data_IF_578149530262
#
_entry.id   IF_578149530262
#
_cell.length_a   1.000
_cell.length_b   1.000
_cell.length_c   1.000
_cell.angle_alpha   90.00
_cell.angle_beta   90.00
_cell.angle_gamma   90.00
#
_symmetry.space_group_name_H-M   'P 1'
#
loop_
_entity.id
_entity.type
_entity.pdbx_description
1 polymer ?
#
# COMPACT_ATOMS: atom_id res chain seq x y z
N UNK A 1 34.46 13.17 -17.38
CA UNK A 1 34.14 11.57 -16.74
C UNK A 1 34.68 11.48 -15.46
N UNK A 2 34.13 11.53 -14.88
CA UNK A 2 33.86 11.34 -12.95
C UNK A 2 33.81 9.97 -12.55
N UNK A 3 34.73 9.02 -12.56
CA UNK A 3 35.22 7.58 -11.97
C UNK A 3 34.12 7.88 -10.56
N UNK A 4 34.30 6.66 -10.06
CA UNK A 4 33.46 6.55 -8.68
C UNK A 4 34.70 6.10 -7.58
N UNK A 5 34.61 6.69 -6.61
CA UNK A 5 35.73 6.41 -5.81
C UNK A 5 35.16 5.62 -4.63
N UNK A 6 35.42 4.32 -4.37
CA UNK A 6 35.13 3.53 -3.59
C UNK A 6 36.31 3.31 -2.63
N UNK A 7 36.96 3.62 -1.48
CA UNK A 7 37.47 2.40 -0.30
C UNK A 7 38.84 3.53 -0.49
N UNK A 8 38.77 4.83 -1.21
CA UNK A 8 39.74 5.37 -1.47
C UNK A 8 40.65 4.95 -2.91
N UNK A 9 40.08 3.78 -3.84
CA UNK A 9 40.40 3.51 -5.07
C UNK A 9 39.46 4.40 -5.91
N UNK A 10 40.18 4.77 -7.13
CA UNK A 10 39.44 5.32 -7.91
C UNK A 10 39.29 4.68 -9.18
N UNK A 11 37.86 4.04 -9.44
CA UNK A 11 37.93 3.34 -10.65
C UNK A 11 36.72 4.07 -11.58
N UNK A 12 37.22 4.18 -12.62
CA UNK A 12 36.87 5.13 -14.05
C UNK A 12 35.45 4.25 -14.85
N UNK A 13 34.64 5.05 -14.13
CA UNK A 13 33.43 4.09 -14.80
C UNK A 13 33.12 4.40 -16.52
N UNK A 14 33.43 3.00 -16.76
CA UNK A 14 33.27 3.05 -18.52
C UNK A 14 31.40 3.04 -19.17
N UNK A 15 30.63 2.72 -17.80
CA UNK A 15 28.90 3.22 -18.50
C UNK A 15 28.62 3.25 -16.73
N UNK A 16 27.76 4.03 -16.61
CA UNK A 16 26.89 4.18 -15.41
C UNK A 16 27.40 4.97 -14.08
N UNK A 17 26.16 4.96 -13.94
CA UNK A 17 26.37 6.22 -12.58
C UNK A 17 26.85 5.51 -11.25
N UNK A 18 26.96 5.55 -10.51
CA UNK A 18 27.15 5.18 -9.09
C UNK A 18 25.61 5.18 -8.21
N UNK A 19 25.02 3.92 -8.43
CA UNK A 19 23.98 3.72 -7.93
C UNK A 19 24.70 4.29 -6.29
N UNK A 20 23.54 5.41 -5.91
CA UNK A 20 24.21 5.87 -4.40
C UNK A 20 24.02 7.61 -4.44
N UNK A 21 24.59 8.17 -5.56
CA UNK A 21 25.23 9.32 -5.43
C UNK A 21 23.39 9.61 -5.94
N UNK A 22 22.99 11.32 -4.99
CA UNK A 22 21.97 11.89 -4.82
C UNK A 22 21.57 12.84 -6.30
N UNK A 23 22.57 12.81 -7.37
CA UNK A 23 22.59 13.17 -8.93
C UNK A 23 22.16 12.23 -9.53
N UNK A 24 22.75 10.82 -9.19
CA UNK A 24 22.52 9.79 -10.47
C UNK A 24 20.86 9.61 -10.50
N UNK A 25 19.91 9.68 -9.78
CA UNK A 25 18.60 10.08 -10.32
C UNK A 25 18.21 11.05 -11.08
N UNK A 26 18.58 12.30 -11.18
CA UNK A 26 18.57 13.39 -11.48
C UNK A 26 19.03 13.31 -13.11
N UNK A 27 20.30 12.60 -13.58
CA UNK A 27 20.74 12.57 -14.76
C UNK A 27 20.21 11.21 -15.40
N UNK A 28 19.73 10.32 -15.02
CA UNK A 28 18.57 9.15 -15.37
C UNK A 28 17.48 9.32 -15.86
N UNK A 29 17.28 10.70 -15.50
CA UNK A 29 15.99 11.39 -15.71
C UNK A 29 15.71 12.16 -16.61
N UNK A 30 17.22 12.84 -16.77
CA UNK A 30 17.33 14.07 -18.21
C UNK A 30 17.95 13.13 -18.96
N UNK A 31 18.56 11.86 -19.30
CA UNK A 31 19.03 11.33 -20.42
C UNK A 31 17.68 10.39 -20.91
N UNK A 32 16.39 10.04 -20.16
CA UNK A 32 15.27 9.33 -20.14
C UNK A 32 14.05 10.74 -20.53
N UNK A 33 14.37 11.87 -20.66
CA UNK A 33 14.05 12.79 -21.65
C UNK A 33 13.68 12.72 -22.48
N UNK A 34 14.97 12.23 -23.98
CA UNK A 34 14.79 12.07 -25.15
C UNK A 34 13.56 11.09 -25.94
N UNK A 35 13.51 10.18 -24.68
CA UNK A 35 12.47 9.01 -24.82
C UNK A 35 11.18 9.87 -24.72
N UNK A 36 10.74 10.23 -23.81
CA UNK A 36 9.75 11.02 -23.16
C UNK A 36 9.16 11.93 -24.58
N UNK A 37 10.27 12.74 -25.18
CA UNK A 37 10.10 13.57 -26.39
C UNK A 37 9.54 12.78 -27.59
N UNK A 38 10.80 11.68 -28.22
CA UNK A 38 10.23 10.64 -28.94
C UNK A 38 8.91 10.12 -28.69
N UNK A 39 8.02 9.70 -27.87
CA UNK A 39 7.17 8.89 -27.78
C UNK A 39 5.85 10.28 -27.60
N UNK A 40 6.29 11.71 -27.51
CA UNK A 40 5.23 12.19 -27.35
C UNK A 40 4.69 12.48 -28.87
N UNK A 41 6.28 12.72 -29.66
CA UNK A 41 5.48 13.08 -31.03
C UNK A 41 4.74 11.84 -31.84
N UNK A 42 5.17 10.74 -31.08
CA UNK A 42 4.43 9.30 -31.64
C UNK A 42 2.65 9.10 -31.26
N UNK A 43 2.46 9.96 -29.99
CA UNK A 43 1.52 10.18 -29.47
C UNK A 43 0.44 11.31 -30.27
N UNK A 44 1.21 12.38 -30.26
CA UNK A 44 0.29 13.25 -31.39
C UNK A 44 0.00 12.74 -33.02
N UNK A 45 1.00 11.84 -33.25
CA UNK A 45 0.31 11.55 -34.96
C UNK A 45 -0.21 10.25 -34.83
N UNK A 46 -0.17 9.44 -33.55
CA UNK A 46 -1.25 8.25 -33.47
C UNK A 46 -2.82 8.84 -32.92
N UNK A 47 -3.16 9.23 -32.27
CA UNK A 47 -4.21 9.60 -31.71
C UNK A 47 -5.18 9.95 -32.82
N UNK A 48 -6.33 9.51 -32.83
CA UNK A 48 -7.33 9.40 -34.01
C UNK A 48 -8.88 9.71 -33.14
N UNK A 49 -9.68 10.40 -33.65
CA UNK A 49 -10.60 10.15 -33.42
C UNK A 49 -10.82 11.26 -32.14
N UNK A 50 -12.43 11.87 -31.65
CA UNK A 50 -12.47 12.62 -30.04
C UNK A 50 -13.00 10.98 -29.51
N UNK A 51 -14.38 11.33 -30.06
CA UNK A 51 -15.06 9.83 -29.30
C UNK A 51 -15.36 8.40 -29.78
N UNK A 52 -14.83 7.52 -29.23
CA UNK A 52 -15.77 6.33 -29.90
C UNK A 52 -16.90 5.97 -30.92
N UNK A 53 -17.18 5.21 -31.70
CA UNK A 53 -18.10 5.39 -32.14
C UNK A 53 -18.99 4.15 -31.87
N UNK A 54 -20.29 5.20 -31.54
CA UNK A 54 -21.42 3.83 -30.98
C UNK A 54 -22.26 2.62 -31.75
N UNK A 55 -22.16 1.66 -30.74
CA UNK A 55 -22.46 0.30 -31.64
C UNK A 55 -24.04 0.36 -32.34
N UNK A 56 -23.87 -0.15 -33.66
CA UNK A 56 -25.06 0.18 -34.00
C UNK A 56 -26.62 -0.70 -33.32
N UNK A 57 -26.10 -1.75 -33.02
CA UNK A 57 -27.29 -2.73 -32.43
C UNK A 57 -27.90 -2.40 -30.89
N UNK A 58 -26.53 -1.80 -30.35
CA UNK A 58 -26.56 -1.03 -29.14
C UNK A 58 -28.14 0.27 -29.08
N UNK A 59 -27.41 0.95 -30.26
CA UNK A 59 -28.62 1.81 -30.41
C UNK A 59 -29.95 1.35 -30.78
N UNK A 60 -29.88 0.41 -31.28
CA UNK A 60 -31.60 -0.50 -31.95
C UNK A 60 -32.33 -0.27 -30.75
N UNK A 61 -31.27 -1.27 -30.08
CA UNK A 61 -32.33 -1.88 -28.36
C UNK A 61 -32.72 -0.31 -27.81
N UNK A 62 -31.88 0.45 -27.65
CA UNK A 62 -31.73 1.44 -26.65
C UNK A 62 -33.15 2.35 -27.51
N UNK A 63 -33.29 2.56 -28.49
CA UNK A 63 -34.37 3.51 -29.08
C UNK A 63 -35.73 2.43 -29.10
N UNK A 64 -35.50 1.16 -29.09
CA UNK A 64 -36.67 0.23 -28.44
C UNK A 64 -37.55 0.63 -27.74
N UNK A 65 -36.78 0.45 -26.32
CA UNK A 65 -36.93 0.66 -25.12
C UNK A 65 -37.30 1.70 -24.79
N UNK A 66 -36.51 3.05 -25.55
CA UNK A 66 -37.43 4.27 -25.66
C UNK A 66 -38.62 4.44 -26.17
N UNK A 67 -39.11 4.21 -27.27
CA UNK A 67 -39.97 3.82 -27.89
C UNK A 67 -41.27 3.62 -26.57
N UNK A 68 -41.04 2.07 -26.19
CA UNK A 68 -42.23 1.67 -25.76
C UNK A 68 -42.17 1.98 -23.74
N UNK A 69 -40.86 2.76 -23.41
CA UNK A 69 -41.07 3.81 -22.26
C UNK A 69 -41.45 4.98 -22.66
N UNK A 70 -41.98 5.71 -23.87
CA UNK A 70 -42.90 6.72 -24.37
C UNK A 70 -44.42 5.94 -24.41
N UNK A 71 -44.12 5.08 -25.05
CA UNK A 71 -45.69 4.21 -24.85
C UNK A 71 -46.83 3.85 -23.29
N UNK A 72 -45.86 3.66 -22.42
CA UNK A 72 -45.75 3.38 -21.45
C UNK A 72 -46.45 4.47 -20.61
N UNK A 73 -45.64 5.76 -20.22
CA UNK A 73 -46.25 6.95 -20.05
C UNK A 73 -46.97 7.34 -20.58
N UNK A 74 -47.76 7.11 -22.17
CA UNK A 74 -48.63 7.91 -22.28
C UNK A 74 -50.16 6.76 -22.15
N UNK A 75 -49.89 5.88 -21.72
CA UNK A 75 -51.12 4.99 -20.72
C UNK A 75 -51.34 5.07 -19.94
N UNK A 76 -49.75 5.30 -19.25
CA UNK A 76 -50.09 5.66 -17.48
C UNK A 76 -51.29 7.23 -17.24
N UNK A 77 -50.95 7.72 -18.54
CA UNK A 77 -51.77 9.21 -18.80
C UNK A 77 -52.88 9.01 -19.19
N UNK A 78 -53.49 8.32 -19.43
CA UNK A 78 -54.94 8.36 -19.81
C UNK A 78 -55.92 7.36 -18.41
N UNK A 79 -56.89 7.94 -18.58
CA UNK A 79 -58.10 7.97 -17.67
C UNK A 79 -58.18 6.33 -17.32
N UNK A 80 -58.47 5.79 -18.59
CA UNK A 80 -58.81 4.03 -18.38
C UNK A 80 -57.44 3.19 -18.76
N UNK A 81 -56.76 3.43 -17.84
CA UNK A 81 -55.06 2.51 -18.08
C UNK A 81 -55.49 1.34 -18.19
N UNK A 82 -55.67 0.31 -19.85
CA UNK A 82 -55.66 -0.46 -19.70
C UNK A 82 -54.19 -1.62 -19.04
N UNK A 83 -54.61 -2.03 -17.50
CA UNK A 83 -53.75 -2.96 -16.73
C UNK A 83 -52.80 -3.81 -17.63
N UNK A 84 -53.08 -4.78 -18.44
CA UNK A 84 -52.89 -5.68 -18.75
C UNK A 84 -51.68 -5.19 -20.20
N UNK A 85 -52.29 -4.15 -20.77
CA UNK A 85 -51.13 -3.43 -21.76
C UNK A 85 -49.95 -3.24 -21.25
N UNK A 86 -50.11 -2.70 -19.76
CA UNK A 86 -48.98 -1.96 -18.65
C UNK A 86 -48.04 -2.82 -18.64
N UNK A 87 -48.19 -4.04 -18.10
CA UNK A 87 -47.81 -4.99 -17.56
C UNK A 87 -46.95 -5.80 -18.89
N UNK A 88 -47.38 -6.11 -20.15
CA UNK A 88 -46.89 -6.60 -21.42
C UNK A 88 -46.09 -5.18 -21.63
N UNK A 89 -46.25 -4.12 -21.52
CA UNK A 89 -44.86 -3.21 -22.20
C UNK A 89 -43.94 -3.58 -20.89
N UNK A 90 -43.90 -3.36 -19.82
CA UNK A 90 -42.78 -3.68 -18.85
C UNK A 90 -42.46 -4.57 -18.25
N UNK A 91 -42.74 -6.00 -18.97
CA UNK A 91 -42.06 -7.51 -19.32
C UNK A 91 -41.16 -7.22 -20.83
N UNK A 92 -41.43 -6.55 -21.65
CA UNK A 92 -40.77 -6.32 -22.86
C UNK A 92 -39.85 -5.46 -22.47
N UNK A 93 -39.71 -3.93 -22.00
CA UNK A 93 -38.78 -3.61 -20.86
C UNK A 93 -38.07 -4.10 -20.50
N UNK A 94 -38.60 -4.70 -19.23
CA UNK A 94 -37.57 -5.82 -18.87
C UNK A 94 -36.64 -6.61 -19.82
N UNK A 95 -37.07 -7.36 -20.49
CA UNK A 95 -36.61 -8.44 -21.66
C UNK A 95 -34.99 -7.69 -22.38
N UNK A 96 -35.55 -6.30 -22.93
CA UNK A 96 -35.09 -5.42 -24.22
C UNK A 96 -33.98 -4.78 -22.80
N UNK A 97 -34.21 -4.86 -22.06
CA UNK A 97 -33.07 -4.50 -20.74
C UNK A 97 -32.10 -5.21 -20.79
N UNK A 98 -32.46 -6.93 -20.38
CA UNK A 98 -31.30 -7.68 -20.37
C UNK A 98 -30.69 -7.93 -21.56
N UNK A 99 -31.30 -8.02 -22.38
CA UNK A 99 -30.51 -7.94 -24.18
C UNK A 99 -29.92 -7.14 -24.29
N UNK A 100 -30.19 -5.28 -24.04
CA UNK A 100 -28.70 -4.19 -23.74
C UNK A 100 -27.62 -4.71 -22.78
N UNK A 101 -27.55 -4.92 -21.69
CA UNK A 101 -27.04 -5.43 -20.75
C UNK A 101 -25.88 -6.47 -21.61
N UNK A 102 -26.19 -7.37 -22.46
CA UNK A 102 -24.79 -8.04 -23.56
C UNK A 102 -24.42 -7.23 -24.59
N UNK A 103 -25.07 -6.51 -24.85
CA UNK A 103 -23.93 -5.55 -25.90
C UNK A 103 -23.29 -4.58 -25.38
N UNK A 104 -21.99 -4.17 -26.05
CA UNK A 104 -20.99 -3.18 -25.73
C UNK A 104 -22.49 -1.93 -26.42
N UNK A 105 -22.28 -0.95 -25.34
CA UNK A 105 -22.64 0.66 -25.87
C UNK A 105 -21.61 0.90 -27.01
N UNK A 106 -20.34 0.92 -27.17
CA UNK A 106 -19.06 1.39 -28.02
C UNK A 106 -19.04 0.43 -28.92
N UNK A 107 -18.19 0.44 -29.80
CA UNK A 107 -17.58 -0.24 -30.62
C UNK A 107 -16.17 -0.15 -29.93
N UNK A 108 -15.55 -1.54 -29.57
CA UNK A 108 -14.36 -1.46 -28.45
C UNK A 108 -13.36 -1.53 -29.72
N UNK A 109 -13.26 -1.87 -31.10
CA UNK A 109 -12.50 -2.00 -32.03
C UNK A 109 -12.46 -0.99 -32.93
N UNK A 110 -13.37 0.60 -32.83
CA UNK A 110 -13.37 1.57 -33.59
C UNK A 110 -12.06 1.60 -34.35
N UNK A 111 -11.43 0.91 -35.63
CA UNK A 111 -11.01 1.59 -36.59
C UNK A 111 -10.87 3.41 -36.40
N UNK A 112 -11.97 4.11 -36.36
CA UNK A 112 -11.53 5.64 -36.22
C UNK A 112 -11.15 6.41 -34.89
N UNK A 113 -11.16 5.42 -34.01
CA UNK A 113 -10.55 6.07 -32.23
C UNK A 113 -9.31 5.08 -32.23
N UNK A 114 -8.40 6.14 -32.06
CA UNK A 114 -7.08 5.70 -31.75
C UNK A 114 -6.45 6.70 -30.44
N UNK A 115 -5.89 5.24 -29.31
CA UNK A 115 -5.23 6.61 -28.27
C UNK A 115 -3.74 5.77 -28.11
N UNK A 116 -2.79 6.72 -27.30
CA UNK A 116 -1.61 6.09 -26.96
C UNK A 116 -1.18 7.00 -25.78
N UNK A 117 -1.44 6.29 -24.74
CA UNK A 117 -1.05 6.62 -23.47
C UNK A 117 0.27 5.96 -22.82
N UNK A 118 1.34 7.10 -22.39
CA UNK A 118 2.47 6.54 -21.51
C UNK A 118 2.83 6.93 -20.79
N UNK A 119 3.27 5.97 -19.83
CA UNK A 119 3.33 6.15 -18.11
C UNK A 119 4.83 6.01 -17.94
N UNK A 120 5.75 6.11 -17.26
CA UNK A 120 6.98 6.47 -16.96
C UNK A 120 7.44 6.46 -15.45
N UNK A 121 8.54 6.03 -14.80
CA UNK A 121 9.02 5.94 -13.48
C UNK A 121 10.17 5.11 -13.43
N UNK A 122 11.23 6.16 -13.58
CA UNK A 122 12.66 6.03 -13.71
C UNK A 122 12.84 5.04 -14.72
N UNK A 123 13.34 3.50 -14.82
CA UNK A 123 13.31 3.19 -15.95
C UNK A 123 12.36 1.98 -16.74
N UNK A 124 11.35 1.93 -15.85
CA UNK A 124 9.94 1.48 -15.78
C UNK A 124 9.11 1.98 -16.28
N UNK A 125 8.52 1.95 -17.90
CA UNK A 125 7.96 2.38 -18.48
C UNK A 125 6.56 1.76 -19.06
N UNK A 126 5.61 2.01 -19.16
CA UNK A 126 4.04 1.23 -19.98
C UNK A 126 3.61 2.11 -20.80
N UNK A 127 3.35 1.45 -21.92
CA UNK A 127 2.46 2.03 -23.33
C UNK A 127 1.35 1.33 -23.14
N UNK A 128 0.61 2.03 -23.13
CA UNK A 128 -1.16 1.43 -23.60
C UNK A 128 -1.54 2.10 -25.01
N UNK A 129 -1.61 1.07 -25.43
CA UNK A 129 -2.31 1.17 -27.05
C UNK A 129 -3.21 0.97 -27.22
N UNK A 130 -4.61 1.74 -27.46
CA UNK A 130 -5.83 1.64 -27.73
C UNK A 130 -6.09 1.26 -29.33
N UNK A 131 -6.28 0.23 -30.21
CA UNK A 131 -5.63 -0.28 -31.38
C UNK A 131 -5.21 -1.61 -31.79
N UNK A 132 -4.98 -2.00 -32.90
CA UNK A 132 -4.84 -3.33 -33.38
C UNK A 132 -3.29 -4.11 -32.83
N UNK A 133 -3.41 -5.54 -32.71
CA UNK A 133 -2.41 -6.31 -32.44
C UNK A 133 -0.80 -5.53 -32.96
N UNK A 134 -1.36 -5.07 -34.51
CA UNK A 134 0.02 -5.25 -35.15
C UNK A 134 0.37 -3.71 -35.18
N UNK A 135 -0.32 -2.42 -34.66
CA UNK A 135 -0.17 -1.99 -34.68
C UNK A 135 0.74 -1.39 -33.16
N UNK A 136 0.31 -1.79 -32.40
CA UNK A 136 1.41 -2.41 -31.12
C UNK A 136 2.60 -3.03 -31.37
N UNK A 137 2.68 -4.07 -31.95
CA UNK A 137 3.90 -4.43 -32.62
C UNK A 137 4.94 -3.94 -33.53
N UNK A 138 4.39 -2.52 -34.06
CA UNK A 138 5.10 -1.35 -34.68
C UNK A 138 5.90 -0.69 -33.81
N UNK A 139 4.90 -0.03 -32.73
CA UNK A 139 5.07 0.74 -32.12
C UNK A 139 6.48 0.18 -30.98
N UNK A 140 6.19 -1.15 -30.62
CA UNK A 140 7.03 -1.84 -29.73
C UNK A 140 8.67 -1.81 -30.60
N UNK A 141 8.37 -2.26 -31.99
CA UNK A 141 9.51 -2.41 -32.90
C UNK A 141 10.37 -0.93 -32.84
N UNK A 142 9.67 0.71 -32.79
CA UNK A 142 10.02 1.60 -33.01
C UNK A 142 11.05 2.41 -31.64
N UNK A 143 10.19 1.72 -30.87
CA UNK A 143 10.95 1.83 -29.22
C UNK A 143 11.64 1.11 -29.18
N UNK A 144 11.82 0.18 -29.88
CA UNK A 144 13.10 -0.67 -29.25
C UNK A 144 14.02 -0.04 -30.41
N UNK A 145 14.36 0.27 -31.78
CA UNK A 145 15.16 0.80 -32.45
C UNK A 145 15.35 1.99 -31.73
N UNK A 146 14.69 2.75 -31.03
CA UNK A 146 15.52 4.03 -30.73
C UNK A 146 16.02 4.30 -29.65
N UNK A 147 15.41 3.26 -28.63
CA UNK A 147 16.45 2.72 -27.46
C UNK A 147 17.52 2.54 -27.65
N UNK A 148 17.90 1.58 -28.57
CA UNK A 148 19.55 1.14 -29.13
C UNK A 148 20.02 1.81 -30.11
N UNK A 149 19.56 2.49 -30.72
CA UNK A 149 20.55 3.34 -31.93
C UNK A 149 20.87 5.14 -30.94
N UNK A 150 19.86 5.90 -30.59
CA UNK A 150 19.89 7.14 -30.02
C UNK A 150 20.41 7.05 -28.51
N UNK A 151 19.69 6.42 -27.29
CA UNK A 151 20.19 6.12 -26.23
C UNK A 151 21.24 4.97 -25.67
N UNK A 152 21.53 3.83 -26.77
CA UNK A 152 22.14 2.57 -26.69
C UNK A 152 22.15 2.10 -25.32
N UNK A 153 21.19 1.73 -25.16
CA UNK A 153 20.37 0.60 -23.93
C UNK A 153 19.71 -0.50 -24.52
N UNK A 154 20.16 -1.53 -24.08
CA UNK A 154 19.95 -2.82 -23.84
C UNK A 154 18.49 -3.31 -23.36
N UNK A 155 17.60 -3.14 -24.42
CA UNK A 155 16.30 -3.59 -23.95
C UNK A 155 16.29 -5.00 -23.58
N UNK A 156 15.76 -5.47 -22.18
CA UNK A 156 15.33 -6.37 -21.53
C UNK A 156 14.12 -7.32 -22.23
N UNK A 157 14.46 -8.27 -23.49
CA UNK A 157 13.26 -8.91 -23.36
C UNK A 157 12.47 -10.03 -22.66
N UNK A 158 12.57 -10.55 -21.75
CA UNK A 158 12.46 -11.27 -20.46
C UNK A 158 11.15 -10.35 -19.72
N UNK A 159 11.50 -9.12 -19.60
CA UNK A 159 10.76 -7.87 -18.94
C UNK A 159 9.81 -7.79 -19.62
N UNK A 160 10.24 -7.17 -21.18
CA UNK A 160 9.51 -6.39 -22.13
C UNK A 160 8.55 -7.29 -23.10
N UNK A 161 7.29 -7.69 -22.82
CA UNK A 161 6.53 -8.70 -23.44
C UNK A 161 4.85 -7.71 -23.50
N UNK A 162 4.61 -7.79 -24.81
CA UNK A 162 3.39 -7.25 -25.15
C UNK A 162 2.51 -8.20 -25.00
N UNK A 163 1.32 -7.81 -23.81
CA UNK A 163 0.35 -8.49 -22.91
C UNK A 163 -1.13 -8.26 -23.16
N UNK A 164 -2.11 -8.37 -23.28
CA UNK A 164 -3.11 -7.97 -23.61
C UNK A 164 -3.76 -7.58 -22.20
N UNK A 165 -4.78 -6.41 -22.50
CA UNK A 165 -5.11 -5.41 -21.39
C UNK A 165 -5.71 -6.84 -20.34
N UNK A 166 -6.41 -7.74 -20.70
CA UNK A 166 -7.26 -8.81 -19.71
C UNK A 166 -6.10 -9.43 -18.55
N UNK A 167 -4.97 -9.80 -19.53
CA UNK A 167 -3.59 -11.01 -18.98
C UNK A 167 -3.22 -9.97 -17.79
N UNK A 168 -3.03 -8.43 -18.06
CA UNK A 168 -2.10 -7.88 -17.02
C UNK A 168 -1.09 -7.59 -17.02
N UNK A 169 -0.79 -6.40 -16.67
CA UNK A 169 0.89 -6.00 -16.59
C UNK A 169 1.67 -5.58 -15.70
N UNK A 170 2.29 -6.35 -14.58
CA UNK A 170 3.13 -5.74 -13.83
C UNK A 170 3.99 -4.26 -13.76
N UNK A 171 3.14 -3.48 -12.83
CA UNK A 171 4.09 -2.10 -13.28
C UNK A 171 4.27 -1.57 -11.62
N UNK A 172 5.28 -1.19 -11.45
CA UNK A 172 5.59 -0.93 -9.79
C UNK A 172 4.88 -0.83 -8.38
N UNK A 173 4.98 -2.60 -8.99
CA UNK A 173 4.43 -3.74 -7.92
C UNK A 173 3.10 -3.37 -7.67
N UNK A 174 2.46 -3.16 -8.62
CA UNK A 174 0.61 -3.29 -8.87
C UNK A 174 0.62 -4.09 -10.23
N UNK A 175 -0.51 -4.72 -10.08
CA UNK A 175 -0.98 -5.30 -11.38
C UNK A 175 -2.20 -4.53 -11.87
N UNK A 176 -1.76 -4.34 -13.36
CA UNK A 176 -2.91 -3.22 -14.09
C UNK A 176 -3.29 -4.29 -14.80
N UNK A 177 -4.62 -4.32 -14.67
CA UNK A 177 -5.46 -5.33 -15.30
C UNK A 177 -6.97 -3.82 -15.82
N UNK A 178 -7.14 -4.91 -17.16
CA UNK A 178 -8.86 -4.63 -17.35
C UNK A 178 -9.74 -5.74 -16.72
N UNK A 179 -10.97 -5.26 -16.19
CA UNK A 179 -11.62 -6.09 -15.59
C UNK A 179 -12.71 -6.22 -16.61
N UNK A 180 -12.84 -7.05 -17.69
CA UNK A 180 -13.59 -7.35 -18.37
C UNK A 180 -14.87 -8.41 -17.40
N UNK A 181 -14.73 -8.88 -16.21
CA UNK A 181 -15.32 -9.93 -15.79
C UNK A 181 -16.48 -9.18 -14.74
N UNK A 182 -17.56 -10.15 -14.91
CA UNK A 182 -19.07 -10.28 -14.49
C UNK A 182 -19.90 -9.04 -14.51
N UNK A 183 -21.07 -9.06 -15.34
CA UNK A 183 -21.98 -8.02 -15.45
C UNK A 183 -22.60 -7.69 -14.27
N UNK A 184 -22.02 -6.87 -13.28
CA UNK A 184 -22.72 -6.91 -11.67
C UNK A 184 -23.15 -5.20 -12.05
N UNK A 185 -24.29 -4.90 -11.60
CA UNK A 185 -25.28 -3.69 -11.76
C UNK A 185 -25.09 -3.03 -10.63
N UNK A 186 -24.20 -1.61 -10.92
CA UNK A 186 -24.00 -0.85 -9.61
C UNK A 186 -25.29 0.29 -9.82
N UNK A 187 -26.34 0.31 -8.52
CA UNK A 187 -26.80 1.42 -8.17
C UNK A 187 -26.38 2.83 -8.59
N UNK A 188 -27.02 3.43 -9.21
CA UNK A 188 -26.33 5.06 -9.28
C UNK A 188 -27.32 6.00 -9.33
N UNK A 189 -27.31 7.46 -8.70
CA UNK A 189 -28.19 8.16 -8.33
C UNK A 189 -27.66 9.39 -9.50
N UNK A 190 -28.96 10.26 -10.21
CA UNK A 190 -28.79 11.37 -10.23
C UNK A 190 -29.93 12.01 -10.10
N UNK A 191 -29.46 12.62 -9.16
CA UNK A 191 -30.98 13.99 -8.50
C UNK A 191 -31.33 12.91 -7.64
N UNK A 192 -33.09 12.65 -7.98
CA UNK A 192 -33.46 12.07 -7.19
C UNK A 192 -34.28 10.60 -8.07
N UNK A 193 -33.30 10.43 -9.11
CA UNK A 193 -33.57 9.34 -9.60
C UNK A 193 -32.02 7.97 -9.73
N UNK A 194 -33.01 7.45 -8.90
CA UNK A 194 -31.84 5.63 -8.76
C UNK A 194 -32.26 4.93 -10.10
N UNK A 195 -31.05 4.75 -10.66
CA UNK A 195 -30.65 3.62 -11.80
C UNK A 195 -29.39 3.10 -11.76
N UNK A 196 -30.56 1.92 -12.44
CA UNK A 196 -28.85 0.79 -12.94
C UNK A 196 -28.43 0.74 -13.53
N UNK A 197 -26.68 0.65 -13.42
CA UNK A 197 -25.71 1.30 -15.04
C UNK A 197 -25.28 0.03 -14.80
N UNK A 198 -24.17 -0.53 -15.87
CA UNK A 198 -23.34 -1.39 -15.86
C UNK A 198 -21.94 -0.53 -15.77
N UNK A 199 -20.98 -0.75 -15.21
CA UNK A 199 -19.38 -0.03 -14.69
C UNK A 199 -18.56 -0.27 -15.81
N UNK A 200 -17.87 0.73 -16.41
CA UNK A 200 -17.34 0.54 -17.84
C UNK A 200 -15.85 -0.53 -18.12
N UNK A 201 -16.65 -1.47 -18.99
CA UNK A 201 -15.94 -2.91 -18.67
C UNK A 201 -14.85 -3.30 -19.47
N UNK A 202 -14.03 -2.06 -19.54
CA UNK A 202 -12.73 -1.45 -20.31
C UNK A 202 -11.76 -0.62 -19.28
N UNK A 203 -12.20 -0.08 -18.40
CA UNK A 203 -11.07 0.79 -17.26
C UNK A 203 -10.34 0.44 -17.10
N UNK A 204 -8.73 0.77 -17.11
CA UNK A 204 -7.79 0.45 -16.16
C UNK A 204 -8.01 0.45 -15.15
N UNK A 205 -7.52 -0.63 -14.32
CA UNK A 205 -7.55 -0.35 -12.78
C UNK A 205 -6.25 -1.21 -12.85
N UNK A 206 -5.82 -0.68 -11.25
CA UNK A 206 -4.71 -1.20 -10.18
C UNK A 206 -5.20 -1.88 -9.71
N UNK A 207 -4.43 -3.11 -9.41
CA UNK A 207 -5.32 -4.44 -8.51
C UNK A 207 -3.18 -4.42 -7.48
N UNK A 208 -3.83 -5.72 -6.70
CA UNK A 208 -2.78 -5.55 -5.74
C UNK A 208 -2.35 -6.97 -5.95
N UNK A 209 -1.10 -7.65 -6.37
CA UNK A 209 -0.63 -9.11 -7.02
C UNK A 209 -0.69 -9.89 -5.88
N UNK A 210 -1.26 -11.09 -5.38
CA UNK A 210 -1.36 -11.41 -4.61
C UNK A 210 -0.05 -12.21 -3.65
N UNK A 211 0.93 -12.29 -4.99
CA UNK A 211 2.69 -12.69 -4.62
C UNK A 211 2.83 -11.21 -3.55
N UNK A 212 2.99 -10.61 -3.74
CA UNK A 212 3.31 -9.55 -2.77
C UNK A 212 2.56 -8.93 -1.74
N UNK A 213 1.52 -10.04 -1.62
CA UNK A 213 0.95 -9.80 -0.21
C UNK A 213 1.45 -11.05 0.51
N UNK A 214 1.04 -12.21 -0.35
CA UNK A 214 2.51 -13.62 0.53
C UNK A 214 3.51 -13.41 1.09
N UNK A 215 4.14 -12.59 0.27
CA UNK A 215 5.61 -12.18 0.14
C UNK A 215 5.69 -11.48 1.12
N UNK A 216 5.05 -10.72 1.61
CA UNK A 216 4.70 -9.56 2.67
C UNK A 216 4.63 -10.02 4.16
N UNK A 217 3.67 -11.52 3.77
CA UNK A 217 2.71 -11.94 5.43
C UNK A 217 4.28 -12.97 5.23
N UNK A 218 5.18 -13.43 4.56
CA UNK A 218 6.12 -14.58 4.46
C UNK A 218 7.40 -13.46 5.48
N UNK A 219 7.67 -12.22 4.94
CA UNK A 219 8.56 -12.34 5.28
C UNK A 219 9.02 -10.86 6.34
N UNK A 220 7.69 -10.94 7.18
CA UNK A 220 7.03 -10.21 8.24
C UNK A 220 7.30 -10.97 9.21
N UNK A 221 6.52 -12.53 9.01
CA UNK A 221 6.44 -13.81 10.10
C UNK A 221 4.99 -13.84 10.68
N UNK A 222 4.39 -13.47 9.48
CA UNK A 222 3.08 -13.61 10.28
C UNK A 222 1.95 -14.65 10.35
N UNK A 223 2.47 -15.64 9.71
CA UNK A 223 2.32 -17.05 9.16
C UNK A 223 2.09 -17.25 7.50
N UNK A 224 1.39 -18.52 7.22
CA UNK A 224 0.81 -18.99 6.38
C UNK A 224 -0.41 -18.37 6.10
N UNK A 225 -0.47 -17.46 4.55
CA UNK A 225 -1.49 -17.10 4.52
C UNK A 225 -2.43 -17.66 3.49
N UNK A 226 -2.11 -19.10 2.54
CA UNK A 226 -2.72 -20.23 2.52
C UNK A 226 -3.32 -20.61 3.29
N UNK A 227 -3.18 -21.30 4.41
CA UNK A 227 -3.68 -22.13 5.87
C UNK A 227 -4.72 -20.83 6.10
N UNK A 228 -4.17 -19.66 5.95
CA UNK A 228 -4.76 -18.73 7.33
C UNK A 228 -4.39 -18.78 8.38
N UNK A 229 -3.44 -19.62 8.87
CA UNK A 229 -2.52 -20.07 10.05
C UNK A 229 -1.49 -19.04 10.28
N UNK A 230 -1.92 -17.95 11.24
CA UNK A 230 -1.34 -16.98 12.29
C UNK A 230 0.26 -17.95 12.91
N UNK A 231 0.90 -16.83 12.86
CA UNK A 231 2.35 -17.73 13.95
C UNK A 231 2.45 -16.35 14.59
N UNK A 232 3.33 -16.70 16.11
CA UNK A 232 3.24 -15.44 16.86
C UNK A 232 4.96 -14.90 16.68
N UNK A 233 5.56 -14.18 16.42
CA UNK A 233 6.96 -13.66 15.98
C UNK A 233 7.67 -12.93 17.41
N UNK A 234 8.47 -14.23 17.57
CA UNK A 234 9.30 -14.26 18.88
C UNK A 234 10.43 -13.07 19.05
N UNK A 235 10.51 -12.18 18.02
CA UNK A 235 11.42 -11.03 18.09
C UNK A 235 10.93 -10.46 18.73
N UNK A 236 9.75 -10.23 18.97
CA UNK A 236 8.58 -8.93 19.79
C UNK A 236 8.43 -9.17 21.05
N UNK A 237 8.69 -10.48 21.64
CA UNK A 237 8.13 -10.78 22.83
C UNK A 237 9.00 -9.93 24.19
N UNK A 238 10.16 -9.38 23.79
CA UNK A 238 10.96 -8.38 24.40
C UNK A 238 10.36 -7.13 24.66
N UNK A 239 9.12 -6.52 23.51
CA UNK A 239 8.79 -5.30 23.09
C UNK A 239 7.34 -5.46 24.40
N UNK A 240 7.10 -3.72 24.48
CA UNK A 240 6.09 -3.52 25.34
C UNK A 240 4.85 -3.90 24.64
N UNK A 241 3.62 -4.03 25.13
CA UNK A 241 2.18 -4.29 24.50
C UNK A 241 2.01 -3.25 23.82
N UNK A 242 2.40 -1.74 24.30
CA UNK A 242 1.63 -1.58 23.03
C UNK A 242 2.46 -1.06 22.24
N UNK A 243 4.42 -1.07 22.12
CA UNK A 243 5.09 -1.00 20.98
C UNK A 243 4.74 -2.44 20.10
N UNK A 244 4.23 -3.36 20.52
CA UNK A 244 3.81 -4.43 19.69
C UNK A 244 2.98 -3.88 18.66
N UNK A 245 1.55 -3.16 18.96
CA UNK A 245 0.77 -2.52 18.76
C UNK A 245 0.82 -1.66 17.49
N UNK A 246 2.11 -1.04 18.03
CA UNK A 246 2.71 0.19 16.79
C UNK A 246 2.96 -0.42 16.26
N UNK A 247 4.52 -1.55 16.77
CA UNK A 247 4.81 -1.71 15.16
C UNK A 247 3.51 -2.73 13.91
N UNK A 248 3.07 -3.80 14.43
CA UNK A 248 2.06 -4.34 13.74
C UNK A 248 1.11 -3.06 13.04
N UNK A 249 1.09 -2.32 13.46
CA UNK A 249 -0.26 -0.80 13.25
C UNK A 249 1.19 -0.52 11.85
N UNK A 250 2.16 0.17 12.34
CA UNK A 250 2.94 0.82 11.35
C UNK A 250 3.64 -0.17 10.15
N UNK A 251 3.61 -1.23 10.21
CA UNK A 251 3.39 -2.27 9.29
C UNK A 251 2.23 -2.74 8.35
N UNK A 252 1.42 -2.32 9.03
CA UNK A 252 -0.22 -3.10 8.26
C UNK A 252 -0.19 -1.94 7.49
N UNK A 253 -0.19 -0.56 8.08
CA UNK A 253 -0.51 1.05 7.47
C UNK A 253 0.37 1.25 6.78
N UNK A 254 1.44 1.38 6.43
CA UNK A 254 2.31 1.53 5.62
C UNK A 254 2.14 0.22 4.35
N UNK A 255 1.94 -0.53 4.31
CA UNK A 255 1.59 -1.61 3.28
C UNK A 255 0.32 -1.53 2.63
N UNK A 256 -0.70 -0.68 3.40
CA UNK A 256 -2.17 -0.77 2.94
C UNK A 256 -2.24 0.90 2.23
N UNK A 257 -0.88 1.64 3.06
CA UNK A 257 -1.22 3.10 2.07
C UNK A 257 -0.70 3.12 0.75
N UNK A 258 0.99 1.98 0.49
CA UNK A 258 1.60 1.77 -0.78
C UNK A 258 0.24 1.74 -1.74
N UNK A 259 -0.77 0.47 -1.44
CA UNK A 259 -1.44 -0.30 -1.99
C UNK A 259 -2.78 1.03 -2.20
N UNK A 260 -3.45 1.49 -1.50
CA UNK A 260 -4.49 2.45 -1.38
C UNK A 260 -5.17 2.45 -3.02
N UNK A 261 -4.66 2.88 -3.59
CA UNK A 261 -4.85 3.30 -5.09
C UNK A 261 -5.89 1.75 -5.61
N UNK A 262 -5.20 1.01 -5.58
CA UNK A 262 -5.88 -0.38 -5.87
C UNK A 262 -7.36 -0.49 -6.04
N UNK A 263 -8.49 -1.21 -6.88
CA UNK A 263 -9.41 -1.15 -6.40
C UNK A 263 -9.71 -1.68 -5.52
N UNK A 264 -9.21 -3.58 -5.72
CA UNK A 264 -9.51 -4.53 -4.87
C UNK A 264 -8.79 -4.86 -3.63
N UNK A 265 -8.13 -3.70 -3.16
CA UNK A 265 -6.87 -3.66 -1.67
C UNK A 265 -7.88 -4.29 -0.59
N UNK A 266 -9.17 -3.70 -0.10
CA UNK A 266 -10.16 -4.01 0.67
C UNK A 266 -10.33 -5.76 0.76
N UNK A 267 -10.61 -6.23 -0.78
CA UNK A 267 -10.76 -8.01 -0.43
C UNK A 267 -9.48 -8.30 -0.35
N UNK A 268 -8.71 -8.04 -0.97
CA UNK A 268 -7.06 -8.66 -0.61
C UNK A 268 -6.43 -8.26 0.87
N UNK A 269 -6.51 -7.36 1.08
CA UNK A 269 -5.76 -7.26 2.26
C UNK A 269 -7.27 -7.67 3.90
N UNK A 270 -7.96 -8.04 3.38
CA UNK A 270 -8.88 -8.24 4.63
C UNK A 270 -8.21 -9.73 4.94
N UNK A 271 -7.85 -10.42 4.08
CA UNK A 271 -6.97 -11.54 4.84
C UNK A 271 -6.18 -11.46 5.28
N UNK A 272 -4.98 -10.65 4.92
CA UNK A 272 -4.26 -9.85 5.50
C UNK A 272 -4.45 -9.34 6.99
N UNK A 273 -4.97 -8.53 7.04
CA UNK A 273 -5.89 -8.33 8.59
C UNK A 273 -5.63 -9.43 9.72
N UNK A 274 -6.72 -10.03 8.92
CA UNK A 274 -6.87 -11.32 9.60
C UNK A 274 -5.55 -12.11 10.20
N UNK A 275 -4.76 -12.54 9.62
CA UNK A 275 -3.49 -13.20 9.98
C UNK A 275 -2.61 -12.22 10.98
N UNK A 276 -2.53 -10.92 9.98
CA UNK A 276 -2.06 -9.78 10.90
C UNK A 276 -2.47 -9.83 12.30
N UNK A 277 -3.55 -9.67 13.03
CA UNK A 277 -4.82 -9.20 14.10
C UNK A 277 -4.32 -10.65 14.80
N UNK A 278 -4.12 -11.86 14.36
CA UNK A 278 -4.27 -13.04 14.80
C UNK A 278 -2.70 -13.60 15.23
N UNK A 279 -1.82 -13.15 14.25
CA UNK A 279 -0.46 -13.14 14.28
C UNK A 279 0.06 -12.01 16.01
N UNK A 280 -0.58 -10.74 15.42
CA UNK A 280 -0.18 -9.94 16.97
C UNK A 280 -0.81 -10.96 18.20
N UNK A 281 -2.13 -11.17 18.24
CA UNK A 281 -2.93 -11.70 19.76
C UNK A 281 -1.77 -13.11 20.40
N UNK A 282 -1.28 -13.91 19.00
CA UNK A 282 -0.90 -14.82 19.58
C UNK A 282 0.71 -14.42 20.03
N UNK A 283 0.98 -13.14 19.54
CA UNK A 283 2.49 -12.48 20.25
C UNK A 283 2.09 -11.98 21.31
N UNK A 284 1.49 -11.87 21.73
CA UNK A 284 1.26 -11.52 23.22
C UNK A 284 0.49 -12.44 23.86
N UNK A 285 -0.23 -12.99 23.61
CA UNK A 285 -0.78 -14.99 24.33
C UNK A 285 1.15 -15.81 25.07
N UNK A 286 1.74 -15.32 23.87
CA UNK A 286 2.86 -15.70 24.31
C UNK A 286 3.85 -15.47 25.05
N UNK A 287 3.76 -13.67 25.15
CA UNK A 287 4.65 -13.20 26.21
C UNK A 287 3.62 -13.35 27.36
N UNK A 288 2.81 -13.23 27.57
CA UNK A 288 1.56 -13.22 28.84
C UNK A 288 1.57 -14.48 29.09
N UNK A 289 2.21 -15.77 29.02
CA UNK A 289 1.70 -17.05 28.94
C UNK A 289 -0.05 -17.20 28.88
N UNK A 290 -0.56 -16.71 28.28
CA UNK A 290 -1.91 -16.25 28.21
C UNK A 290 -2.60 -17.07 27.17
N UNK A 291 -4.16 -17.48 27.07
CA UNK A 291 -5.08 -17.91 25.31
C UNK A 291 -5.24 -17.22 24.74
N UNK A 292 -4.85 -17.02 23.51
CA UNK A 292 -5.24 -15.78 22.75
C UNK A 292 -6.81 -15.54 23.22
N UNK A 293 -7.42 -16.20 23.42
CA UNK A 293 -9.02 -15.74 23.51
C UNK A 293 -8.91 -14.66 24.71
N UNK A 294 -7.79 -14.84 26.01
CA UNK A 294 -7.92 -14.11 27.30
C UNK A 294 -7.29 -12.29 27.29
N UNK A 295 -6.56 -12.46 26.03
CA UNK A 295 -5.70 -11.47 24.97
C UNK A 295 -6.68 -10.59 24.26
N UNK A 296 -7.37 -11.29 23.51
CA UNK A 296 -8.67 -10.53 23.03
C UNK A 296 -9.76 -9.92 23.33
N UNK A 297 -10.17 -10.49 24.66
CA UNK A 297 -11.15 -10.22 25.54
C UNK A 297 -10.25 -8.71 26.38
N UNK A 298 -9.10 -8.83 27.33
CA UNK A 298 -8.45 -8.07 27.41
C UNK A 298 -8.52 -7.02 26.56
N UNK A 299 -8.23 -7.19 25.73
CA UNK A 299 -8.23 -5.73 24.38
C UNK A 299 -9.58 -4.89 23.90
N UNK A 300 -10.45 -5.72 24.00
CA UNK A 300 -11.29 -5.63 23.78
C UNK A 300 -12.24 -4.49 24.04
N UNK A 301 -12.37 -2.86 23.26
CA UNK A 301 -12.98 -2.05 23.58
C UNK A 301 -14.27 -2.01 22.65
N UNK A 302 -15.51 -2.31 22.88
CA UNK A 302 -16.79 -2.62 22.02
C UNK A 302 -16.07 -3.28 21.11
N UNK A 303 -16.85 -2.60 19.76
CA UNK A 303 -16.07 -3.40 18.56
C UNK A 303 -14.94 -2.91 18.08
N UNK A 304 -13.95 -2.10 18.89
CA UNK A 304 -12.87 -1.96 18.23
C UNK A 304 -11.62 -2.87 19.40
N UNK A 305 -10.35 -3.10 18.76
CA UNK A 305 -8.97 -3.27 19.81
C UNK A 305 -8.10 -2.69 20.65
N UNK A 306 -7.94 -2.31 21.59
CA UNK A 306 -7.09 -1.63 22.09
C UNK A 306 -5.97 -1.95 23.42
N UNK A 307 -4.85 -1.04 23.34
CA UNK A 307 -4.13 -1.56 24.04
C UNK A 307 -4.10 -0.15 25.58
N UNK A 308 -4.30 -0.27 26.25
CA UNK A 308 -4.45 1.23 27.57
C UNK A 308 -3.36 1.07 27.99
N UNK A 309 -2.45 2.46 28.64
CA UNK A 309 -1.13 2.66 28.54
C UNK A 309 -1.40 3.99 29.56
N UNK A 310 0.22 4.07 30.76
CA UNK A 310 0.01 4.94 31.61
C UNK A 310 0.98 6.13 31.44
N UNK A 311 0.53 7.26 30.97
CA UNK A 311 1.48 8.47 30.26
C UNK A 311 1.44 9.51 31.38
N UNK A 312 2.58 9.51 32.25
CA UNK A 312 1.74 10.89 33.25
C UNK A 312 0.99 10.86 33.92
N UNK A 313 0.49 9.77 34.71
CA UNK A 313 -0.62 9.14 35.27
C UNK A 313 -2.06 9.40 34.61
N UNK A 314 -2.47 9.48 33.63
CA UNK A 314 -3.21 9.67 32.57
C UNK A 314 -3.45 8.71 31.58
N UNK A 315 -4.50 7.79 32.13
CA UNK A 315 -4.66 6.49 30.81
C UNK A 315 -4.45 7.30 29.27
N UNK A 316 -4.00 6.23 28.89
CA UNK A 316 -3.89 6.82 26.64
C UNK A 316 -4.10 5.52 26.65
N UNK A 317 -4.53 4.98 25.42
CA UNK A 317 -4.82 3.98 24.52
C UNK A 317 -4.40 4.19 23.27
N UNK A 318 -4.17 3.09 22.86
CA UNK A 318 -3.29 2.90 21.08
C UNK A 318 -4.32 2.23 20.64
N UNK A 319 -5.36 2.24 19.63
CA UNK A 319 -6.02 1.13 18.92
C UNK A 319 -5.18 0.92 17.65
N UNK A 320 -5.73 -0.55 17.79
CA UNK A 320 -4.99 -1.61 16.66
C UNK A 320 -5.90 -0.43 15.26
N UNK A 321 -5.18 -0.95 14.04
CA UNK A 321 -5.56 -0.18 13.29
C UNK A 321 -6.23 -1.30 11.94
N UNK A 322 -7.32 -0.84 11.45
CA UNK A 322 -7.93 -1.45 11.06
C UNK A 322 -8.03 -1.41 9.51
N UNK A 323 -8.40 -1.89 8.38
CA UNK A 323 -8.35 -1.37 6.90
C UNK A 323 -9.76 -0.79 6.49
N UNK A 324 -10.33 -0.67 7.31
CA UNK A 324 -11.55 0.23 7.54
C UNK A 324 -11.30 1.73 7.82
N UNK A 325 -9.61 1.93 8.50
CA UNK A 325 -9.36 3.43 8.24
C UNK A 325 -8.78 4.08 7.65
N UNK A 326 -8.83 3.32 6.67
CA UNK A 326 -7.84 3.67 5.28
C UNK A 326 -8.73 4.57 4.23
N UNK A 327 -8.12 6.02 4.49
CA UNK A 327 -8.73 6.99 3.74
C UNK A 327 -7.60 6.71 2.17
N UNK A 328 -8.82 6.98 1.03
CA UNK A 328 -8.77 7.01 -0.08
C UNK A 328 -8.68 8.44 -0.59
N UNK A 329 -8.48 9.33 -0.03
CA UNK A 329 -8.54 10.25 -0.36
C UNK A 329 -6.91 11.21 -1.03
N UNK A 330 -7.19 12.09 -1.67
CA UNK A 330 -5.78 12.29 -2.52
C UNK A 330 -4.73 12.14 -1.80
N UNK A 331 -3.69 11.25 -2.98
CA UNK A 331 -2.66 11.14 -2.22
C UNK A 331 -1.82 12.32 -2.35
N UNK A 332 -1.49 12.97 -1.29
CA UNK A 332 -0.43 13.64 -1.10
C UNK A 332 0.95 13.43 -1.38
N UNK A 333 1.64 14.11 -2.49
CA UNK A 333 2.60 14.06 -3.19
C UNK A 333 3.71 13.70 -2.20
N UNK A 334 3.91 14.75 -1.15
CA UNK A 334 4.79 14.25 -0.24
C UNK A 334 4.76 13.30 0.68
N UNK A 335 3.90 12.44 0.87
CA UNK A 335 3.89 11.01 1.78
C UNK A 335 3.94 9.87 1.03
N UNK A 336 4.24 9.84 -0.38
CA UNK A 336 4.40 8.65 -1.72
C UNK A 336 5.83 8.50 -1.23
N UNK A 337 6.47 6.76 -1.01
CA UNK A 337 7.23 5.96 -1.11
C UNK A 337 8.37 6.28 1.03
N UNK A 338 7.09 6.83 1.53
CA UNK A 338 7.89 6.71 2.83
C UNK A 338 7.88 5.46 3.66
N UNK A 339 8.96 4.87 3.24
CA UNK A 339 8.83 3.48 4.35
C UNK A 339 8.32 3.96 6.00
N UNK A 340 7.26 2.83 5.99
CA UNK A 340 7.24 3.21 7.68
C UNK A 340 8.17 2.56 8.63
N UNK A 341 8.78 4.05 9.52
CA UNK A 341 9.94 3.67 10.68
C UNK A 341 9.45 2.72 11.65
N UNK A 342 9.28 1.51 11.15
CA UNK A 342 8.72 0.23 12.62
C UNK A 342 9.90 -0.14 13.28
N UNK A 343 11.49 0.23 12.81
CA UNK A 343 12.77 -0.27 13.38
C UNK A 343 12.59 0.88 14.60
N UNK A 344 11.61 1.97 15.14
CA UNK A 344 12.21 3.10 16.06
C UNK A 344 10.80 2.25 17.12
N UNK A 345 10.29 1.37 17.08
CA UNK A 345 9.53 0.46 17.85
C UNK A 345 9.88 -0.60 18.02
N UNK A 346 10.47 -1.19 17.45
CA UNK A 346 10.53 -2.54 17.32
C UNK A 346 12.09 -3.18 18.04
N UNK A 347 13.43 -1.87 17.29
CA UNK A 347 14.57 -2.61 16.97
C UNK A 347 15.37 -1.27 18.03
N UNK A 348 14.28 -0.83 19.26
CA UNK A 348 15.29 -0.27 19.96
C UNK A 348 15.20 -0.61 21.33
N UNK A 349 16.55 -0.11 21.84
CA UNK A 349 16.79 -0.76 23.17
C UNK A 349 16.47 -0.80 24.39
N UNK A 350 15.32 0.58 24.33
CA UNK A 350 14.80 1.09 25.61
C UNK A 350 13.42 1.29 25.04
N UNK A 351 12.51 0.93 26.08
CA UNK A 351 11.06 0.85 25.68
C UNK A 351 10.69 2.18 25.42
N UNK A 352 8.88 2.03 24.41
CA UNK A 352 8.81 3.61 24.13
C UNK A 352 8.02 4.53 25.46
N UNK A 353 7.34 3.45 26.26
CA UNK A 353 6.71 4.06 27.23
C UNK A 353 7.67 4.85 28.33
N UNK A 354 8.68 3.95 28.37
CA UNK A 354 9.65 4.67 29.18
C UNK A 354 10.16 6.05 28.51
N UNK A 355 10.39 6.02 26.97
CA UNK A 355 10.88 7.29 26.67
C UNK A 355 9.51 8.59 26.75
N UNK A 356 8.24 8.18 26.50
CA UNK A 356 7.42 9.41 27.15
C UNK A 356 7.36 9.89 28.44
N UNK A 357 7.70 8.54 29.24
CA UNK A 357 7.90 9.38 30.81
C UNK A 357 9.11 9.68 31.26
N UNK A 358 10.08 10.03 30.74
CA UNK A 358 11.54 10.13 30.81
C UNK A 358 11.69 11.91 30.43
N UNK A 359 11.11 12.48 31.89
CA UNK A 359 11.05 13.83 31.56
C UNK A 359 12.02 14.46 32.90
N UNK A 360 12.45 14.16 33.58
CA UNK A 360 13.39 14.41 34.52
C UNK A 360 14.62 13.24 34.66
N UNK A 361 15.90 14.23 34.56
CA UNK A 361 16.62 13.32 35.00
C UNK A 361 17.11 12.96 36.28
N UNK A 362 17.06 11.68 36.55
CA UNK A 362 17.46 10.69 37.49
C UNK A 362 19.12 11.07 38.05
N UNK A 363 20.04 11.81 37.35
CA UNK A 363 21.21 12.62 37.55
C UNK A 363 21.38 13.44 38.46
N UNK A 364 20.78 14.88 37.95
CA UNK A 364 20.60 15.99 37.88
C UNK A 364 19.20 16.67 38.74
N UNK A 365 18.07 15.68 38.45
CA UNK A 365 16.40 16.12 38.82
C UNK A 365 16.24 17.01 37.88
N UNK A 366 17.00 17.02 36.97
CA UNK A 366 16.15 18.74 35.83
C UNK A 366 14.93 18.09 35.00
N UNK A 367 13.71 18.90 34.34
CA UNK A 367 12.58 18.54 33.93
C UNK A 367 12.64 19.27 32.63
N UNK A 368 13.35 20.55 32.69
CA UNK A 368 13.59 21.88 31.47
C UNK A 368 14.44 21.28 30.22
N UNK A 369 14.36 19.82 29.83
CA UNK A 369 15.74 19.56 28.81
C UNK A 369 15.04 18.15 28.76
N UNK A 370 15.20 17.81 27.20
CA UNK A 370 14.80 16.50 26.36
C UNK A 370 15.85 15.15 27.26
N UNK A 371 15.13 14.02 27.69
CA UNK A 371 15.62 13.12 28.91
C UNK A 371 15.67 12.27 28.02
N UNK A 372 16.78 11.58 28.05
CA UNK A 372 16.89 10.01 26.85
C UNK A 372 17.06 8.66 27.95
N UNK A 373 16.91 7.60 27.65
CA UNK A 373 16.70 6.44 28.63
C UNK A 373 18.00 5.68 28.27
N UNK A 374 19.22 5.89 29.07
CA UNK A 374 20.15 5.39 29.48
C UNK A 374 20.24 3.75 29.50
N UNK A 375 21.29 2.81 29.40
CA UNK A 375 21.63 1.40 30.03
C UNK A 375 22.41 1.61 31.13
N UNK A 376 23.11 1.00 32.02
CA UNK A 376 23.72 1.00 32.82
C UNK A 376 25.18 0.57 32.50
N UNK A 377 24.29 -0.56 31.92
CA UNK A 377 25.68 -1.78 31.66
C UNK A 377 25.87 -1.43 30.19
N UNK A 378 27.67 -1.54 29.38
CA UNK A 378 27.73 -1.55 28.32
C UNK A 378 27.12 -3.44 27.33
N UNK A 379 27.14 -3.35 25.98
CA UNK A 379 27.10 -4.72 25.72
C UNK A 379 28.09 -5.55 25.08
N UNK A 380 29.04 -5.12 25.45
CA UNK A 380 30.14 -6.17 24.94
C UNK A 380 30.29 -7.52 25.03
N UNK A 381 29.31 -8.38 26.15
CA UNK A 381 29.35 -9.46 26.54
C UNK A 381 28.71 -10.40 25.73
N UNK A 382 27.88 -10.12 24.40
CA UNK A 382 26.67 -10.70 23.67
C UNK A 382 26.68 -10.79 22.35
N UNK A 383 28.28 -10.40 21.88
CA UNK A 383 27.82 -10.33 20.64
C UNK A 383 27.58 -11.72 19.37
N UNK A 384 27.49 -12.78 19.99
CA UNK A 384 27.41 -14.02 19.31
C UNK A 384 26.28 -14.75 19.48
N UNK A 385 25.12 -13.93 20.10
CA UNK A 385 24.24 -14.36 20.17
C UNK A 385 22.31 -13.50 19.64
N UNK A 386 21.79 -13.92 18.46
CA UNK A 386 21.09 -13.38 17.08
C UNK A 386 20.34 -12.33 17.47
N UNK A 387 20.22 -11.52 16.59
CA UNK A 387 18.89 -10.28 16.74
C UNK A 387 18.12 -10.50 18.12
N UNK A 388 17.12 -11.37 17.85
CA UNK A 388 16.35 -11.34 19.08
C UNK A 388 16.80 -11.50 20.63
N UNK A 389 17.97 -12.51 20.76
CA UNK A 389 18.69 -12.16 22.09
C UNK A 389 19.38 -11.24 23.07
N UNK A 390 20.22 -10.24 21.69
CA UNK A 390 20.29 -9.64 21.79
C UNK A 390 19.40 -8.66 22.68
N UNK A 391 18.69 -8.05 21.51
CA UNK A 391 17.13 -7.33 21.94
C UNK A 391 16.71 -7.25 23.36
N UNK A 392 16.37 -9.14 23.63
CA UNK A 392 16.13 -9.23 25.28
C UNK A 392 16.68 -9.10 26.13
N UNK A 393 18.43 -9.33 25.37
CA UNK A 393 19.23 -8.89 26.86
C UNK A 393 19.48 -7.48 26.92
N UNK A 394 19.38 -6.59 26.01
CA UNK A 394 19.55 -5.21 25.83
C UNK A 394 18.21 -4.52 26.77
N UNK A 395 16.83 -5.02 26.57
CA UNK A 395 15.39 -4.81 27.52
C UNK A 395 15.64 -4.96 28.76
N UNK A 396 16.31 -6.17 29.54
CA UNK A 396 16.11 -6.52 30.44
C UNK A 396 17.43 -6.20 31.11
N UNK A 397 18.01 -5.10 30.97
CA UNK A 397 18.97 -4.42 31.45
C UNK A 397 18.81 -3.55 32.50
N UNK A 398 19.27 -2.87 33.41
CA UNK A 398 18.88 -1.45 34.30
C UNK A 398 19.49 -0.71 33.72
N UNK A 399 18.25 0.34 33.52
CA UNK A 399 17.69 1.63 32.79
C UNK A 399 17.91 2.56 33.78
N UNK A 400 18.58 3.86 33.45
CA UNK A 400 18.45 5.13 33.88
C UNK A 400 17.93 6.19 33.07
N UNK A 401 17.25 7.32 33.43
CA UNK A 401 16.82 8.29 32.64
C UNK A 401 17.57 9.66 32.47
N UNK A 402 18.36 10.06 31.97
CA UNK A 402 19.60 11.28 31.65
C UNK A 402 18.94 12.46 30.90
N UNK A 403 19.26 13.52 31.44
CA UNK A 403 18.92 14.81 29.99
C UNK A 403 20.33 14.68 28.99
N UNK A 404 20.62 15.20 27.65
CA UNK A 404 21.15 14.85 26.79
C UNK A 404 23.22 15.37 27.11
N UNK A 405 22.80 16.82 28.63
CA UNK A 405 24.45 16.93 28.99
C UNK A 405 24.60 15.78 29.82
N UNK A 406 24.02 15.48 30.95
CA UNK A 406 24.77 13.97 32.37
C UNK A 406 24.61 12.73 31.06
N UNK A 407 23.98 12.61 29.62
CA UNK A 407 24.02 11.53 28.82
C UNK A 407 25.68 11.46 28.04
N UNK A 408 26.02 12.55 27.93
CA UNK A 408 27.35 13.21 27.30
C UNK A 408 28.33 13.19 28.65
N UNK A 409 28.08 13.44 29.51
CA UNK A 409 29.03 13.43 30.72
C UNK A 409 29.17 12.38 31.56
N UNK A 410 28.29 11.48 30.95
CA UNK A 410 28.81 9.70 31.65
C UNK A 410 29.13 9.08 30.60
N UNK A 411 29.15 9.03 29.13
CA UNK A 411 30.24 8.99 27.99
C UNK A 411 31.32 9.29 27.89
N UNK A 412 31.42 10.29 28.68
CA UNK A 412 33.00 11.23 29.30
C UNK A 412 33.38 10.62 30.38
N UNK A 413 33.10 9.56 31.14
CA UNK A 413 33.21 9.00 31.89
C UNK A 413 33.61 9.79 33.57
N UNK A 414 33.08 11.51 33.26
CA UNK A 414 32.70 12.34 34.38
C UNK A 414 31.55 12.13 35.36
N UNK A 415 30.63 11.22 35.15
CA UNK A 415 29.32 11.16 36.17
C UNK A 415 30.09 10.00 36.94
N UNK A 416 30.17 9.54 38.37
CA UNK A 416 30.45 8.15 38.94
C UNK A 416 29.70 7.22 38.97
N UNK A 417 29.98 5.90 38.85
CA UNK A 417 29.16 4.48 38.61
C UNK A 417 28.64 4.01 39.77
N UNK A 418 27.16 4.73 39.93
CA UNK A 418 26.37 4.41 40.97
C UNK A 418 25.48 3.42 40.32
N UNK A 419 25.91 2.27 40.39
CA UNK A 419 25.22 1.08 40.48
C UNK A 419 24.58 0.53 41.71
N UNK A 420 24.67 1.66 42.76
CA UNK A 420 23.35 1.47 44.03
C UNK A 420 23.04 2.38 44.55
N UNK A 421 22.67 3.53 43.86
CA UNK A 421 21.82 4.50 44.31
C UNK A 421 20.28 4.29 43.77
N UNK A 422 19.52 4.70 44.72
CA UNK A 422 18.17 5.12 44.78
C UNK A 422 17.65 5.58 43.55
N UNK A 423 16.88 4.77 42.50
CA UNK A 423 16.00 5.33 41.22
C UNK A 423 16.72 4.31 39.91
N UNK A 424 16.87 3.23 40.13
CA UNK A 424 17.42 1.80 39.78
C UNK A 424 15.31 1.60 39.76
N UNK A 425 14.93 1.66 38.36
CA UNK A 425 13.65 0.79 38.11
C UNK A 425 13.95 -0.73 37.64
N UNK A 426 14.12 -1.26 38.45
CA UNK A 426 14.20 -3.22 38.27
C UNK A 426 13.32 -3.30 37.11
N UNK A 427 13.46 -4.47 36.26
CA UNK A 427 12.85 -4.71 35.06
C UNK A 427 11.86 -6.12 35.36
N UNK A 428 11.99 -6.06 36.55
CA UNK A 428 10.90 -7.59 37.59
C UNK A 428 9.68 -6.98 37.95
N UNK A 429 9.50 -5.55 37.86
CA UNK A 429 8.21 -4.77 38.48
C UNK A 429 7.65 -4.88 36.89
N UNK A 430 7.75 -5.63 36.04
CA UNK A 430 6.90 -5.03 34.33
C UNK A 430 6.12 -6.03 34.33
N UNK A 431 5.76 -7.28 35.33
CA UNK A 431 5.30 -8.45 35.14
C UNK A 431 3.73 -8.77 36.02
N UNK A 432 3.78 -7.65 37.03
CA UNK A 432 2.31 -7.88 37.47
C UNK A 432 1.12 -7.15 37.15
#
# INVERSE_FOLDING_TARGET
KAGVMEGRTHNPTYSGTPQGGIVSPILANIYLHELDEFIAGRIAAFEKGKVRATNPEYGRVAARIAKRRARLKRLQASDNADLAAIEVLISEIKALSKQMRTLPSRDAMDAGYRRLRYCRYADDFLIGVIGSKDDARRIFAEVGSFLTTELALSVSEEKSGIRKASDGAAFLGYEVRTYTGRQWTVRSQRGSQHFSRRPPSEVMQLSVPWEKVFGFAARKGYGDMAVLKAKHRNILLSCSDVEIVLAYNAELRGFANYYALARDVKQKLNRLEFIHRWSMFKTMASKHKSSVRAVAARMRSGQEYRVDYLVDGQPRSVKVWKLMYLDRGWVDKAKVDIPPRTQIYSHSRTDWVDRQNAKQCSACGRTDRPCQVHHVEGLADIAQRGFAAEMKAARSRRTRVLCDLCHVDLHRGRLSDTRNMNGIIAAESRMQ
#
